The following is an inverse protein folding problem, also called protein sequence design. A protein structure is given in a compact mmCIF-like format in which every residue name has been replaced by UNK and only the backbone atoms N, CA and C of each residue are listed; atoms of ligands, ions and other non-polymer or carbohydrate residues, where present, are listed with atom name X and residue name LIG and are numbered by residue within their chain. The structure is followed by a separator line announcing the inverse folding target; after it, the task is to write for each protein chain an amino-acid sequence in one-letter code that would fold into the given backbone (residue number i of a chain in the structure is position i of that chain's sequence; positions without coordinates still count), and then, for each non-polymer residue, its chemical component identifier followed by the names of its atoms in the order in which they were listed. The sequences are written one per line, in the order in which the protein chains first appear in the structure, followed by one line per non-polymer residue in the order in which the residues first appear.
data_IF_677159229113
#
_entry.id   IF_677159229113
#
_cell.length_a   1.000
_cell.length_b   1.000
_cell.length_c   1.000
_cell.angle_alpha   90.00
_cell.angle_beta   90.00
_cell.angle_gamma   90.00
#
_symmetry.space_group_name_H-M   'P 1'
#
loop_
_entity.id
_entity.type
_entity.pdbx_description
1 polymer ?
#
# COMPACT_ATOMS: atom_id res chain seq x y z
N UNK A 1 -2.62 -1.63 -0.91
CA UNK A 1 -1.13 -1.70 -0.20
C UNK A 1 -0.04 -0.44 -0.89
N UNK A 2 0.68 -0.91 -1.92
CA UNK A 2 1.29 -0.18 -2.82
C UNK A 2 1.03 1.12 -3.03
N UNK A 3 -0.09 1.57 -3.21
CA UNK A 3 -0.47 3.06 -3.37
C UNK A 3 -0.63 4.01 -1.42
N UNK A 4 -1.15 3.08 -1.16
CA UNK A 4 -0.57 3.68 0.50
C UNK A 4 0.71 3.78 0.78
N UNK A 5 1.54 3.14 0.58
CA UNK A 5 3.39 3.06 0.67
C UNK A 5 3.40 4.14 -0.07
N UNK A 6 3.44 4.31 -1.07
CA UNK A 6 3.67 5.44 -2.14
C UNK A 6 3.21 6.86 -1.65
N UNK A 7 1.86 6.77 -1.25
CA UNK A 7 1.57 7.92 -0.65
C UNK A 7 2.00 8.68 0.29
N UNK A 8 2.41 7.36 1.58
CA UNK A 8 3.16 7.72 2.56
C UNK A 8 4.72 8.28 2.78
N UNK A 9 5.00 7.61 1.96
CA UNK A 9 6.53 8.19 1.40
C UNK A 9 7.09 9.96 0.64
N UNK A 10 5.56 9.73 0.00
CA UNK A 10 5.62 10.92 -0.95
C UNK A 10 5.25 12.48 0.23
N UNK A 11 4.43 12.06 1.37
CA UNK A 11 4.43 13.05 2.55
C UNK A 11 6.03 13.15 3.18
N UNK A 12 6.57 12.66 2.95
CA UNK A 12 8.09 12.82 3.46
C UNK A 12 9.17 13.20 2.54
N UNK A 13 8.63 13.42 1.21
CA UNK A 13 9.49 13.68 0.39
C UNK A 13 9.77 12.62 -0.64
N UNK A 14 10.43 11.60 -0.26
CA UNK A 14 10.45 10.01 -1.00
C UNK A 14 9.73 9.23 -1.94
N UNK A 15 10.32 9.36 -3.21
CA UNK A 15 9.22 8.65 -4.45
C UNK A 15 10.12 7.48 -4.05
N UNK A 16 9.19 6.54 -4.22
CA UNK A 16 9.73 4.80 -4.27
C UNK A 16 9.28 4.40 -5.86
N UNK A 17 10.44 3.78 -6.14
CA UNK A 17 10.61 2.96 -7.41
C UNK A 17 10.79 1.97 -7.13
N UNK A 18 9.47 0.95 -7.58
CA UNK A 18 9.64 -0.52 -7.86
C UNK A 18 10.57 -1.34 -8.64
N UNK A 19 11.42 -2.65 -8.46
CA UNK A 19 12.05 -3.39 -9.40
C UNK A 19 11.50 -4.78 -8.33
N UNK A 20 11.83 -5.97 -9.33
CA UNK A 20 11.30 -7.07 -8.97
C UNK A 20 10.03 -7.75 -9.26
N UNK A 21 9.77 -8.68 -8.74
CA UNK A 21 8.36 -9.24 -8.59
C UNK A 21 7.71 -10.31 -7.41
N UNK A 22 6.86 -10.15 -7.41
CA UNK A 22 6.17 -11.11 -5.85
C UNK A 22 7.15 -11.11 -5.08
N UNK A 23 7.61 -12.09 -4.30
CA UNK A 23 8.49 -12.08 -2.87
C UNK A 23 9.76 -11.11 -2.84
N UNK A 24 10.56 -10.98 -4.04
CA UNK A 24 11.66 -10.30 -4.69
C UNK A 24 11.39 -8.97 -4.91
N UNK A 25 10.14 -8.37 -5.01
CA UNK A 25 10.11 -7.37 -5.32
C UNK A 25 10.53 -6.22 -3.99
N UNK A 26 11.10 -5.35 -4.37
CA UNK A 26 11.57 -4.36 -3.67
C UNK A 26 11.07 -2.44 -3.49
N UNK A 27 11.15 -1.90 -3.05
CA UNK A 27 11.06 -0.48 -3.33
C UNK A 27 12.18 0.32 -3.03
N UNK A 28 12.99 1.13 -3.74
CA UNK A 28 13.97 2.23 -3.51
C UNK A 28 13.59 3.69 -3.89
N UNK A 29 14.47 4.43 -2.74
CA UNK A 29 13.92 5.89 -3.02
C UNK A 29 14.99 6.24 -4.05
N UNK A 30 14.27 7.07 -4.94
CA UNK A 30 14.58 7.15 -6.48
C UNK A 30 16.04 7.83 -6.32
N UNK A 31 16.03 8.52 -5.14
CA UNK A 31 16.86 9.97 -5.53
C UNK A 31 18.22 9.25 -4.86
N UNK A 32 18.59 8.44 -3.53
CA UNK A 32 19.18 7.97 -3.04
C UNK A 32 19.58 6.37 -3.23
N UNK A 33 18.90 5.80 -4.05
CA UNK A 33 18.92 3.89 -4.28
C UNK A 33 18.43 3.50 -3.08
N UNK A 34 18.30 4.18 -1.98
CA UNK A 34 17.91 3.27 -0.86
C UNK A 34 16.97 2.21 -0.84
N UNK A 35 17.53 0.68 -0.06
CA UNK A 35 16.27 -0.06 -0.07
C UNK A 35 15.22 0.47 0.98
N UNK A 36 14.42 1.37 0.82
CA UNK A 36 13.46 1.22 2.05
C UNK A 36 12.01 0.24 2.03
N UNK A 37 11.80 -0.93 1.01
CA UNK A 37 10.67 -1.66 1.40
C UNK A 37 11.48 -2.88 0.64
N UNK A 38 10.88 -3.93 1.30
CA UNK A 38 10.99 -5.36 1.27
C UNK A 38 9.54 -6.23 1.50
N UNK A 39 9.62 -7.24 0.63
CA UNK A 39 8.07 -8.02 0.78
C UNK A 39 9.10 -9.31 1.91
N UNK A 40 8.29 -9.79 2.91
CA UNK A 40 8.37 -10.86 3.52
C UNK A 40 7.40 -11.69 3.31
N UNK A 41 7.53 -13.11 3.08
CA UNK A 41 6.26 -14.09 3.18
C UNK A 41 5.62 -14.35 4.09
N UNK A 42 6.62 -14.07 5.39
CA UNK A 42 5.62 -14.10 6.82
C UNK A 42 5.03 -13.60 6.92
N UNK A 43 4.21 -12.18 6.55
CA UNK A 43 3.25 -11.37 6.59
C UNK A 43 2.13 -11.85 5.90
N UNK A 44 2.33 -12.96 4.76
CA UNK A 44 1.22 -13.31 4.17
C UNK A 44 0.20 -13.92 5.33
N UNK A 45 -0.86 -14.09 5.10
CA UNK A 45 -2.30 -14.74 5.55
C UNK A 45 -2.05 -16.10 4.56
N UNK A 46 -2.26 -16.93 5.44
CA UNK A 46 -2.92 -18.35 5.05
C UNK A 46 -4.21 -18.20 3.27
N UNK A 47 -5.46 -17.06 3.98
CA UNK A 47 -6.04 -17.02 3.15
C UNK A 47 -6.23 -15.09 3.19
N UNK A 48 -5.87 -14.81 1.92
CA UNK A 48 -6.31 -13.19 1.48
C UNK A 48 -7.34 -12.67 0.84
N UNK A 49 -7.62 -12.05 1.20
CA UNK A 49 -8.73 -10.87 0.40
C UNK A 49 -8.82 -9.81 -0.43
N UNK A 50 -8.86 -10.11 -1.53
CA UNK A 50 -8.47 -8.57 -2.73
C UNK A 50 -9.06 -7.72 -2.16
N UNK A 51 -10.35 -7.52 -2.63
CA UNK A 51 -10.65 -5.99 -1.95
C UNK A 51 -12.12 -5.93 -1.18
N UNK A 52 -11.99 -5.05 -0.13
CA UNK A 52 -12.80 -5.10 0.94
C UNK A 52 -13.51 -3.18 0.26
N UNK A 53 -14.26 -3.15 -0.37
CA UNK A 53 -15.67 -1.71 -0.95
C UNK A 53 -16.85 -1.70 0.13
N UNK A 54 -17.02 -0.82 1.28
CA UNK A 54 -18.03 -1.08 1.70
C UNK A 54 -19.02 -0.20 0.77
N UNK A 55 -20.25 -0.18 0.88
CA UNK A 55 -21.19 0.69 0.61
C UNK A 55 -21.56 1.73 1.94
N UNK A 56 -21.69 2.75 1.86
CA UNK A 56 -22.14 3.26 3.39
C UNK A 56 -23.25 4.27 2.98
N UNK A 57 -24.15 3.77 1.90
CA UNK A 57 -25.07 4.87 0.95
C UNK A 57 -26.49 5.35 2.30
N UNK A 58 -26.55 4.14 3.31
CA UNK A 58 -27.86 3.93 3.90
C UNK A 58 -27.81 4.71 4.87
N UNK A 59 -26.47 5.04 6.29
CA UNK A 59 -25.51 5.28 7.08
C UNK A 59 -26.00 7.21 6.59
N UNK A 60 -25.38 7.17 5.05
CA UNK A 60 -25.26 8.74 5.57
C UNK A 60 -26.56 9.49 5.02
N UNK A 61 -27.66 8.52 4.32
CA UNK A 61 -28.91 8.98 4.14
C UNK A 61 -29.82 9.12 5.60
N UNK A 62 -29.15 8.59 7.09
CA UNK A 62 -29.91 8.53 8.18
C UNK A 62 -29.17 9.57 8.79
N UNK A 63 -28.01 10.44 8.29
CA UNK A 63 -27.11 11.23 9.35
C UNK A 63 -27.79 12.71 8.64
N UNK A 64 -28.62 12.52 7.38
CA UNK A 64 -28.99 14.39 7.30
C UNK A 64 -30.45 14.65 7.38
N UNK A 65 -30.85 14.25 8.89
CA UNK A 65 -31.54 15.61 9.57
C UNK A 65 -31.03 15.74 11.15
#
# INVERSE_FOLDING_TARGET
MRTFVEAAFAKVGCTIVWSGQGVDEIGRDALTGAVLVRIDPRFFRPTEVDLLIGDGAKARAADAT
#
